data_IF_342792606882
#
_entry.id   IF_342792606882
#
_cell.length_a   1.000
_cell.length_b   1.000
_cell.length_c   1.000
_cell.angle_alpha   90.00
_cell.angle_beta   90.00
_cell.angle_gamma   90.00
#
_symmetry.space_group_name_H-M   'P 1'
#
loop_
_entity.id
_entity.type
_entity.pdbx_description
1 polymer ?
#
# COMPACT_ATOMS: atom_id res chain seq x y z
N UNK A 1 -7.96 -23.80 -16.40
CA UNK A 1 -7.80 -23.96 -17.26
C UNK A 1 -6.51 -23.00 -16.84
N UNK A 2 -6.64 -21.95 -15.90
CA UNK A 2 -5.17 -20.79 -15.38
C UNK A 2 -4.43 -21.68 -14.52
N UNK A 3 -4.85 -22.38 -14.12
CA UNK A 3 -4.33 -23.87 -12.52
C UNK A 3 -3.60 -24.77 -13.40
N UNK A 4 -4.63 -25.46 -14.09
CA UNK A 4 -4.36 -26.29 -15.14
C UNK A 4 -2.66 -26.16 -15.76
N UNK A 5 -2.78 -24.80 -16.77
CA UNK A 5 -1.60 -24.23 -16.93
C UNK A 5 -0.38 -24.02 -16.25
N UNK A 6 -0.32 -23.46 -14.86
CA UNK A 6 0.49 -22.99 -13.92
C UNK A 6 0.91 -24.66 -13.14
N UNK A 7 -0.24 -25.37 -12.87
CA UNK A 7 0.38 -26.73 -12.51
C UNK A 7 1.37 -27.54 -13.36
N UNK A 8 0.74 -27.37 -14.75
CA UNK A 8 1.33 -28.25 -15.77
C UNK A 8 0.44 -29.55 -15.97
N UNK A 9 -0.26 -29.48 -15.56
CA UNK A 9 -1.40 -30.65 -15.36
C UNK A 9 -2.51 -31.01 -16.34
N UNK A 10 -3.42 -31.41 -17.03
CA UNK A 10 -4.47 -31.39 -17.38
C UNK A 10 -5.59 -31.43 -16.25
N UNK A 11 -6.77 -30.40 -17.05
CA UNK A 11 -7.81 -29.83 -15.75
C UNK A 11 -8.45 -30.34 -15.19
N UNK A 12 -8.46 -31.69 -15.64
CA UNK A 12 -9.30 -33.04 -15.22
C UNK A 12 -8.30 -33.79 -14.28
N UNK A 13 -7.09 -33.92 -14.55
CA UNK A 13 -6.04 -34.11 -13.56
C UNK A 13 -5.37 -33.61 -12.04
N UNK A 14 -6.11 -32.16 -12.39
CA UNK A 14 -5.50 -31.14 -11.24
C UNK A 14 -5.88 -31.22 -9.74
N UNK A 15 -7.31 -32.10 -9.68
CA UNK A 15 -7.46 -32.21 -8.38
C UNK A 15 -8.03 -30.98 -7.35
N UNK A 16 -8.41 -30.17 -8.14
CA UNK A 16 -8.70 -28.95 -7.68
C UNK A 16 -10.28 -28.63 -7.18
N UNK A 17 -10.64 -28.26 -5.77
CA UNK A 17 -11.38 -28.16 -5.55
C UNK A 17 -12.13 -26.93 -4.12
N UNK A 18 -13.51 -26.95 -3.17
CA UNK A 18 -13.52 -26.01 -3.08
C UNK A 18 -13.36 -24.32 -3.23
N UNK A 19 -13.61 -24.06 -4.75
CA UNK A 19 -13.54 -22.92 -5.52
C UNK A 19 -14.28 -22.21 -4.77
N UNK A 20 -14.15 -21.21 -4.15
CA UNK A 20 -14.63 -20.08 -3.89
C UNK A 20 -13.98 -18.18 -4.13
N UNK A 21 -15.15 -17.31 -4.16
CA UNK A 21 -14.77 -16.00 -4.69
C UNK A 21 -14.20 -15.09 -3.43
N UNK A 22 -12.89 -14.72 -3.37
CA UNK A 22 -12.89 -14.03 -2.17
C UNK A 22 -13.07 -12.29 -2.22
N UNK A 23 -13.84 -12.21 -1.58
CA UNK A 23 -14.66 -10.94 -1.93
C UNK A 23 -13.65 -9.41 -1.71
N UNK A 24 -12.71 -9.72 -1.12
CA UNK A 24 -11.78 -8.69 -0.65
C UNK A 24 -10.63 -7.93 -2.11
N UNK A 25 -10.61 -6.76 -2.49
CA UNK A 25 -9.65 -6.13 -3.27
C UNK A 25 -10.51 -5.13 -4.09
N UNK A 26 -9.65 -3.76 -4.39
CA UNK A 26 -10.28 -2.97 -5.10
C UNK A 26 -9.64 -3.12 -6.50
N UNK A 27 -8.80 -3.95 -6.89
CA UNK A 27 -7.86 -4.00 -7.91
C UNK A 27 -7.72 -5.27 -9.12
N UNK A 28 -7.52 -6.36 -8.32
CA UNK A 28 -7.25 -7.61 -8.41
C UNK A 28 -8.56 -8.76 -8.13
N UNK A 29 -9.26 -9.82 -9.12
CA UNK A 29 -9.84 -10.28 -8.60
C UNK A 29 -9.50 -11.60 -8.17
N UNK A 30 -9.71 -12.31 -6.96
CA UNK A 30 -9.01 -13.31 -6.21
C UNK A 30 -9.83 -14.43 -5.38
N UNK A 31 -9.26 -15.68 -6.08
CA UNK A 31 -10.45 -16.69 -5.35
C UNK A 31 -9.73 -17.91 -4.62
N UNK A 32 -9.65 -18.41 -3.44
CA UNK A 32 -9.69 -19.60 -2.40
C UNK A 32 -9.77 -20.77 -3.20
N UNK A 33 -8.92 -21.22 -3.47
CA UNK A 33 -8.96 -22.52 -3.42
C UNK A 33 -8.43 -24.05 -2.78
N UNK A 34 -8.93 -25.42 -3.06
CA UNK A 34 -8.73 -26.21 -2.61
C UNK A 34 -7.26 -27.17 -3.41
N UNK A 35 -6.08 -27.41 -3.18
CA UNK A 35 -5.18 -28.02 -3.56
C UNK A 35 -4.36 -29.06 -2.36
N UNK A 36 -5.06 -30.32 -2.91
CA UNK A 36 -4.58 -31.79 -1.88
C UNK A 36 -4.99 -31.63 -0.64
N UNK A 37 -4.07 -31.06 0.05
CA UNK A 37 -4.52 -30.82 1.65
C UNK A 37 -4.58 -29.28 1.94
N UNK A 38 -4.32 -28.52 1.58
CA UNK A 38 -3.63 -27.24 1.57
C UNK A 38 -4.92 -26.15 0.65
N UNK A 39 -5.21 -24.95 1.16
CA UNK A 39 -5.61 -24.38 0.69
C UNK A 39 -4.73 -23.24 -0.08
N UNK A 40 -5.27 -22.25 -1.31
CA UNK A 40 -4.43 -21.69 -1.77
C UNK A 40 -5.39 -19.95 -2.31
N UNK A 41 -4.55 -19.25 -2.30
CA UNK A 41 -5.47 -17.88 -2.97
C UNK A 41 -4.54 -17.38 -4.50
N UNK A 42 -5.38 -17.92 -5.39
CA UNK A 42 -4.86 -17.40 -7.09
C UNK A 42 -5.54 -16.03 -7.23
N UNK A 43 -4.48 -15.10 -7.07
CA UNK A 43 -4.73 -13.29 -7.63
C UNK A 43 -4.68 -13.32 -9.32
N UNK A 44 -5.11 -12.78 -9.85
CA UNK A 44 -5.63 -12.55 -11.30
C UNK A 44 -5.71 -11.12 -11.70
N UNK A 45 -4.77 -10.31 -12.13
CA UNK A 45 -5.17 -9.19 -12.68
C UNK A 45 -6.69 -8.51 -13.21
N UNK A 46 -7.10 -7.46 -12.56
CA UNK A 46 -8.51 -7.11 -12.83
C UNK A 46 -8.27 -6.45 -14.13
N UNK A 47 -9.26 -6.04 -15.35
CA UNK A 47 -9.54 -5.43 -16.11
C UNK A 47 -8.67 -3.87 -15.70
N UNK A 48 -7.84 -3.30 -16.58
CA UNK A 48 -7.19 -1.94 -16.18
C UNK A 48 -6.03 -2.38 -15.66
N UNK A 49 -6.03 -2.80 -14.90
CA UNK A 49 -4.20 -3.20 -13.83
C UNK A 49 -3.09 -3.14 -14.38
N UNK A 50 -3.22 -3.77 -16.03
CA UNK A 50 -2.12 -3.42 -16.92
C UNK A 50 -1.28 -1.75 -17.00
N UNK A 51 -1.93 -1.08 -16.77
CA UNK A 51 -1.83 0.00 -16.71
C UNK A 51 -1.29 0.80 -15.77
N UNK A 52 -1.68 0.11 -14.55
CA UNK A 52 -0.85 0.80 -13.12
C UNK A 52 -0.21 -0.46 -12.13
N UNK A 53 -0.40 -1.13 -12.45
CA UNK A 53 0.95 -2.03 -11.61
C UNK A 53 2.12 -2.62 -12.92
N UNK A 54 3.51 -2.80 -12.73
CA UNK A 54 4.27 -2.74 -12.85
C UNK A 54 4.44 -4.07 -12.80
N UNK A 55 4.25 -5.50 -12.98
CA UNK A 55 4.21 -6.97 -12.61
C UNK A 55 5.80 -7.36 -12.55
N UNK A 56 6.71 -6.99 -13.09
CA UNK A 56 8.15 -7.13 -13.03
C UNK A 56 9.09 -6.14 -11.79
N UNK A 57 8.53 -5.29 -11.23
CA UNK A 57 8.67 -4.49 -10.24
C UNK A 57 7.85 -5.09 -9.43
N UNK A 58 6.72 -5.80 -9.20
CA UNK A 58 5.93 -6.28 -8.18
C UNK A 58 7.01 -7.73 -7.94
N UNK A 59 7.89 -8.46 -9.15
CA UNK A 59 7.75 -9.80 -9.04
C UNK A 59 9.48 -9.74 -8.43
N UNK A 60 10.09 -8.24 -8.66
CA UNK A 60 11.34 -7.96 -7.65
C UNK A 60 11.22 -7.77 -6.44
N UNK A 61 10.27 -6.95 -6.29
CA UNK A 61 10.18 -6.83 -5.13
C UNK A 61 9.51 -8.22 -4.36
N UNK A 62 8.83 -8.79 -4.11
CA UNK A 62 8.85 -10.36 -3.22
C UNK A 62 10.24 -11.12 -3.52
N UNK A 63 11.15 -10.97 -4.81
CA UNK A 63 12.41 -11.80 -4.47
C UNK A 63 13.33 -11.36 -3.60
N UNK A 64 12.86 -9.94 -3.41
CA UNK A 64 13.97 -9.54 -2.30
C UNK A 64 13.55 -9.41 -0.92
N UNK A 65 12.32 -10.02 -1.22
CA UNK A 65 11.63 -10.47 0.41
C UNK A 65 11.64 -11.66 0.96
N UNK A 66 11.36 -12.88 -0.30
CA UNK A 66 11.29 -14.41 -0.26
C UNK A 66 12.07 -15.13 0.77
N UNK A 67 13.11 -14.41 1.87
CA UNK A 67 13.64 -15.06 2.99
C UNK A 67 13.19 -14.30 4.25
N UNK A 68 12.42 -13.08 4.50
CA UNK A 68 12.37 -12.66 5.24
C UNK A 68 10.95 -13.11 5.55
N UNK A 69 10.71 -13.32 7.09
CA UNK A 69 9.45 -13.63 7.56
C UNK A 69 8.31 -12.40 7.96
N UNK A 70 8.13 -11.99 7.07
CA UNK A 70 7.12 -10.74 7.03
C UNK A 70 6.13 -10.95 6.21
N UNK A 71 5.98 -11.45 4.91
CA UNK A 71 5.35 -11.44 3.97
C UNK A 71 4.96 -12.24 3.43
N UNK A 72 4.33 -12.27 2.68
CA UNK A 72 2.71 -13.79 1.99
C UNK A 72 3.51 -14.38 0.91
N UNK A 73 4.53 -15.05 1.44
CA UNK A 73 5.73 -15.60 0.50
C UNK A 73 5.29 -16.50 -0.98
N UNK A 74 4.90 -15.74 -1.76
CA UNK A 74 3.99 -16.47 -2.70
C UNK A 74 4.58 -17.86 -3.49
N UNK A 75 3.65 -18.99 -3.86
CA UNK A 75 3.81 -20.19 -4.59
C UNK A 75 4.24 -19.81 -5.56
N UNK A 76 3.97 -19.21 -6.36
CA UNK A 76 3.80 -18.83 -7.73
C UNK A 76 3.86 -17.48 -8.10
N UNK A 77 4.28 -16.74 -8.79
CA UNK A 77 4.30 -15.64 -8.94
C UNK A 77 4.81 -15.36 -10.46
N UNK A 78 4.38 -14.94 -11.44
CA UNK A 78 4.63 -14.46 -13.05
C UNK A 78 4.50 -12.93 -13.40
N UNK A 79 5.74 -12.57 -13.67
CA UNK A 79 5.35 -10.70 -14.03
C UNK A 79 4.87 -10.72 -15.59
N UNK A 80 4.69 -11.63 -16.26
CA UNK A 80 4.32 -11.73 -17.30
C UNK A 80 2.90 -11.36 -17.52
N UNK A 81 2.03 -12.57 -16.68
CA UNK A 81 0.51 -12.55 -16.41
C UNK A 81 0.00 -12.04 -15.74
N UNK A 82 0.94 -11.71 -14.72
CA UNK A 82 0.50 -10.82 -12.95
C UNK A 82 -0.01 -11.81 -12.45
N UNK A 83 -0.27 -13.47 -12.61
CA UNK A 83 -0.88 -14.32 -12.01
C UNK A 83 0.15 -14.52 -10.79
N UNK A 84 -0.84 -14.61 -9.41
CA UNK A 84 0.12 -15.04 -8.08
C UNK A 84 -0.44 -15.95 -7.50
N UNK A 85 -0.10 -17.11 -6.87
CA UNK A 85 -0.69 -17.94 -5.98
C UNK A 85 0.19 -17.86 -4.57
N UNK A 86 -0.50 -17.85 -3.30
CA UNK A 86 -0.33 -17.60 -2.09
C UNK A 86 -0.78 -18.64 -1.55
N UNK A 87 -0.15 -19.10 -0.12
CA UNK A 87 -0.98 -20.35 0.46
C UNK A 87 -1.99 -19.28 1.60
N UNK A 88 -2.61 -19.74 1.76
CA UNK A 88 -4.48 -19.27 2.27
C UNK A 88 -3.98 -19.62 3.94
N UNK A 89 -3.59 -18.61 4.98
CA UNK A 89 -3.64 -18.55 6.12
C UNK A 89 -5.23 -19.25 6.53
N UNK A 90 -4.91 -19.65 7.22
CA UNK A 90 -6.25 -20.03 8.46
C UNK A 90 -6.35 -19.53 9.27
N UNK A 91 -7.69 -18.91 9.64
CA UNK A 91 -8.08 -18.08 10.95
C UNK A 91 -7.27 -16.63 11.00
N UNK A 92 -6.96 -16.16 9.92
CA UNK A 92 -6.04 -15.03 9.70
C UNK A 92 -7.05 -13.95 9.45
N UNK A 93 -7.40 -12.82 10.46
CA UNK A 93 -7.78 -11.63 10.42
C UNK A 93 -6.57 -9.98 9.95
N UNK A 94 -7.37 -9.01 9.63
CA UNK A 94 -6.69 -8.11 9.45
C UNK A 94 -6.12 -7.03 10.86
N UNK A 95 -5.58 -6.59 10.42
CA UNK A 95 -5.50 -5.93 11.55
C UNK A 95 -6.70 -4.52 12.05
N UNK A 96 -7.14 -4.43 12.92
CA UNK A 96 -8.31 -3.14 13.49
C UNK A 96 -7.46 -2.12 13.93
N UNK A 97 -7.67 -1.29 12.96
CA UNK A 97 -7.33 -0.05 12.67
C UNK A 97 -7.32 1.49 14.17
N UNK A 98 -8.06 0.32 14.81
CA UNK A 98 -8.56 1.18 16.31
C UNK A 98 -7.87 0.44 17.31
N UNK A 99 -8.01 -0.75 17.69
CA UNK A 99 -6.76 -1.55 18.00
C UNK A 99 -5.29 -0.71 18.31
N UNK A 100 -4.88 -0.75 19.87
CA UNK A 100 -3.52 -0.18 20.13
C UNK A 100 -2.75 -1.01 20.03
N UNK A 101 -3.06 -2.19 20.37
CA UNK A 101 -1.64 -3.68 19.68
C UNK A 101 -1.61 -4.16 18.74
N UNK A 102 -2.67 -3.84 18.03
CA UNK A 102 -2.88 -4.56 16.15
C UNK A 102 -1.84 -3.10 15.65
N UNK A 103 -2.14 -2.16 16.20
CA UNK A 103 -1.08 -0.54 15.71
C UNK A 103 0.29 -0.96 15.95
N UNK A 104 0.93 -0.97 16.96
CA UNK A 104 1.62 -1.23 17.48
C UNK A 104 2.31 -2.24 16.85
N UNK A 105 1.84 -3.57 16.29
CA UNK A 105 2.80 -4.80 15.42
C UNK A 105 2.75 -4.58 14.27
N UNK A 106 1.79 -3.91 13.82
CA UNK A 106 2.04 -2.76 12.29
C UNK A 106 3.08 -2.12 12.00
N UNK A 107 3.22 -0.97 12.76
CA UNK A 107 4.49 -0.47 13.41
C UNK A 107 5.88 -0.91 13.67
N UNK A 108 5.57 -1.99 14.30
CA UNK A 108 6.86 -2.72 14.85
C UNK A 108 7.45 -3.17 13.34
N UNK A 109 6.48 -4.11 12.48
CA UNK A 109 6.66 -4.82 11.59
C UNK A 109 7.53 -3.44 10.76
N UNK A 110 6.97 -2.42 10.44
CA UNK A 110 7.50 -1.30 9.25
C UNK A 110 8.58 -1.40 9.63
N UNK A 111 9.15 -1.11 10.77
CA UNK A 111 9.97 -0.21 11.65
C UNK A 111 11.50 -1.50 10.92
N UNK A 112 10.82 -2.60 11.51
CA UNK A 112 11.66 -3.74 11.25
C UNK A 112 11.99 -4.15 9.26
N UNK A 113 11.17 -3.70 8.46
CA UNK A 113 11.23 -3.56 7.10
C UNK A 113 12.09 -2.37 6.87
N UNK A 114 11.75 -1.47 7.41
CA UNK A 114 13.06 -0.09 7.28
C UNK A 114 14.26 0.06 7.71
N UNK A 115 14.62 -1.07 8.60
CA UNK A 115 15.87 -1.31 9.27
C UNK A 115 16.40 -2.73 8.54
N UNK A 116 15.63 -3.24 7.25
CA UNK A 116 16.82 -4.15 6.76
C UNK A 116 17.28 -3.71 5.54
N UNK A 117 18.24 -4.01 5.42
CA UNK A 117 19.08 -3.63 4.06
C UNK A 117 18.61 -3.87 2.93
N UNK A 118 17.31 -4.19 2.25
CA UNK A 118 17.23 -4.36 1.17
C UNK A 118 16.63 -3.32 0.62
N UNK A 119 17.22 -4.04 -1.19
CA UNK A 119 17.28 -3.04 -2.10
C UNK A 119 16.86 -3.36 -3.62
N UNK A 120 16.22 -2.71 -4.00
CA UNK A 120 15.32 -3.35 -5.28
C UNK A 120 15.99 -1.93 -6.36
N UNK A 121 15.53 -2.26 -7.89
CA UNK A 121 16.19 -1.55 -8.18
C UNK A 121 15.55 -0.15 -9.26
N UNK A 122 14.37 -0.49 -8.67
CA UNK A 122 13.20 0.67 -8.61
C UNK A 122 12.37 1.25 -7.73
N UNK A 123 12.10 2.49 -7.80
CA UNK A 123 11.71 3.38 -6.49
C UNK A 123 10.31 3.89 -7.05
N UNK A 124 9.94 4.58 -5.99
CA UNK A 124 7.95 5.20 -5.81
C UNK A 124 8.28 7.14 -5.85
N UNK A 125 7.68 7.06 -7.09
CA UNK A 125 7.73 7.96 -7.16
C UNK A 125 6.58 8.67 -7.05
N UNK A 126 6.21 8.73 -5.77
CA UNK A 126 5.16 10.00 -5.88
C UNK A 126 4.34 10.80 -6.38
N UNK A 127 4.99 12.08 -6.99
CA UNK A 127 4.49 12.94 -7.74
C UNK A 127 4.49 12.61 -9.07
N UNK A 128 5.38 11.86 -9.59
CA UNK A 128 5.62 11.01 -11.01
C UNK A 128 4.15 10.32 -11.25
N UNK A 129 3.90 9.67 -10.32
CA UNK A 129 2.35 8.97 -10.03
C UNK A 129 1.17 9.61 -10.00
N UNK A 130 1.10 10.59 -9.45
CA UNK A 130 0.18 12.12 -9.73
C UNK A 130 0.04 12.75 -11.00
N UNK A 131 1.07 12.45 -12.13
CA UNK A 131 0.92 13.39 -13.24
C UNK A 131 0.40 12.18 -14.14
N UNK A 132 0.84 10.76 -13.72
CA UNK A 132 1.23 9.46 -14.39
C UNK A 132 -0.84 9.53 -14.23
N UNK A 133 -1.72 9.43 -13.14
CA UNK A 133 -2.88 9.41 -12.74
C UNK A 133 -3.80 10.16 -13.75
N UNK A 134 -3.16 11.46 -13.72
CA UNK A 134 -3.90 12.86 -14.00
C UNK A 134 -3.76 12.24 -15.87
N UNK A 135 -2.67 12.13 -16.62
CA UNK A 135 -2.22 11.99 -18.05
C UNK A 135 -3.43 10.41 -18.49
N UNK A 136 -3.83 9.73 -17.45
CA UNK A 136 -4.74 8.60 -17.55
C UNK A 136 -6.49 9.14 -17.51
N UNK A 137 -6.33 10.45 -17.39
CA UNK A 137 -7.79 10.91 -17.44
C UNK A 137 -8.20 11.38 -18.59
N UNK A 138 -7.02 12.01 -19.49
CA UNK A 138 -7.32 12.34 -20.69
C UNK A 138 -7.79 13.46 -20.65
N UNK A 139 -8.57 14.01 -21.17
CA UNK A 139 -9.11 15.50 -21.23
C UNK A 139 -10.07 15.90 -20.34
N UNK A 140 -10.27 14.31 -19.63
CA UNK A 140 -11.14 14.81 -18.41
C UNK A 140 -10.65 15.59 -17.58
N UNK A 141 -11.79 16.83 -16.37
CA UNK A 141 -11.22 17.08 -15.48
C UNK A 141 -11.64 16.63 -14.41
N UNK A 142 -11.29 17.07 -12.81
CA UNK A 142 -11.33 16.30 -11.73
C UNK A 142 -12.87 16.65 -11.56
N UNK A 143 -13.54 15.94 -10.68
CA UNK A 143 -14.82 16.46 -9.68
C UNK A 143 -14.20 17.78 -8.62
N UNK A 144 -13.19 17.28 -8.34
CA UNK A 144 -12.88 18.88 -7.54
C UNK A 144 -12.67 20.41 -7.79
N UNK A 145 -13.58 21.53 -8.05
CA UNK A 145 -13.25 22.55 -8.49
C UNK A 145 -12.26 23.17 -8.01
N UNK A 146 -11.95 22.91 -6.64
CA UNK A 146 -10.56 23.82 -6.46
C UNK A 146 -9.06 22.84 -7.22
N UNK A 147 -8.81 21.51 -7.34
CA UNK A 147 -7.93 20.70 -7.76
C UNK A 147 -7.00 21.16 -8.18
N UNK A 148 -6.48 22.19 -9.24
CA UNK A 148 -5.49 22.93 -9.73
C UNK A 148 -4.83 23.23 -8.42
N UNK A 149 -5.38 24.31 -7.44
CA UNK A 149 -4.90 25.25 -6.61
C UNK A 149 -4.65 23.91 -5.32
N UNK A 150 -5.14 22.60 -4.96
CA UNK A 150 -4.65 22.30 -4.01
C UNK A 150 -3.45 21.27 -4.67
N UNK A 151 -3.48 20.69 -6.23
CA UNK A 151 -2.20 20.53 -6.79
C UNK A 151 -1.04 21.17 -6.74
N UNK A 152 -1.11 22.25 -7.09
CA UNK A 152 -0.27 23.32 -6.60
C UNK A 152 0.19 23.33 -5.17
N UNK A 153 -0.22 23.65 -3.75
CA UNK A 153 -0.45 23.22 -2.65
C UNK A 153 0.80 22.70 -2.39
N UNK A 154 0.30 21.02 -2.85
CA UNK A 154 0.93 19.50 -2.62
C UNK A 154 2.38 19.83 -3.26
N UNK A 155 2.34 20.21 -4.55
CA UNK A 155 3.71 20.48 -4.72
C UNK A 155 4.55 21.22 -4.24
N UNK A 156 3.66 22.37 -3.62
CA UNK A 156 4.87 23.09 -3.11
C UNK A 156 5.93 22.12 -1.68
N UNK A 157 5.22 21.14 -1.25
CA UNK A 157 6.14 20.59 -0.04
C UNK A 157 7.04 19.58 -0.88
N UNK A 158 7.09 19.52 -1.90
CA UNK A 158 8.02 18.50 -2.42
C UNK A 158 9.86 19.18 -2.12
N UNK A 159 9.56 20.79 -2.06
CA UNK A 159 10.89 20.89 -2.20
C UNK A 159 11.14 20.85 -0.49
N UNK A 160 10.76 20.64 0.06
CA UNK A 160 11.00 20.21 1.69
C UNK A 160 11.00 18.58 1.74
N UNK A 161 10.19 17.78 1.12
CA UNK A 161 10.73 16.53 0.99
C UNK A 161 11.97 16.47 0.27
N UNK A 162 12.38 16.83 -0.90
CA UNK A 162 13.74 16.37 -1.00
C UNK A 162 14.54 17.38 -0.60
N UNK A 163 14.59 18.20 0.50
CA UNK A 163 15.84 18.92 0.92
C UNK A 163 16.20 18.32 2.32
N UNK A 164 14.90 17.33 3.17
CA UNK A 164 15.42 16.58 4.34
C UNK A 164 15.08 15.17 3.77
N UNK A 165 14.63 14.61 2.87
CA UNK A 165 14.97 13.21 2.67
C UNK A 165 15.83 12.28 3.12
N UNK A 166 16.36 11.79 3.84
CA UNK A 166 17.41 10.34 4.36
C UNK A 166 17.54 9.78 3.12
N UNK A 167 18.30 8.79 3.47
CA UNK A 167 18.54 7.45 2.39
C UNK A 167 16.97 6.63 1.95
N UNK A 168 16.54 6.65 0.35
CA UNK A 168 15.50 5.51 0.83
C UNK A 168 16.08 4.23 1.10
N UNK A 169 14.88 3.58 1.82
CA UNK A 169 14.92 2.32 2.08
C UNK A 169 13.60 1.57 1.06
N UNK A 170 13.83 0.19 1.51
CA UNK A 170 12.82 -0.81 0.50
C UNK A 170 11.52 -0.39 1.97
N UNK A 171 10.35 -0.11 0.68
CA UNK A 171 9.00 -0.02 1.50
C UNK A 171 7.68 -0.37 0.99
N UNK A 172 6.93 -0.44 1.38
CA UNK A 172 5.61 -1.24 0.90
C UNK A 172 4.72 -0.71 -0.06
N UNK A 173 4.67 0.78 0.29
CA UNK A 173 3.71 2.13 -0.36
C UNK A 173 2.59 1.72 0.16
N UNK A 174 1.68 0.63 0.10
CA UNK A 174 0.83 0.26 -0.02
C UNK A 174 0.32 -0.49 1.82
N UNK A 175 0.87 0.21 2.67
CA UNK A 175 1.26 -0.05 3.63
C UNK A 175 -0.08 -0.14 4.84
N UNK A 176 -1.41 -0.65 4.38
CA UNK A 176 -2.63 -0.12 4.83
C UNK A 176 -2.85 -1.07 5.38
N UNK A 177 -3.85 -1.11 6.88
CA UNK A 177 -4.30 -2.00 7.98
C UNK A 177 -4.76 -3.22 7.28
N UNK A 178 -4.94 -3.61 6.31
CA UNK A 178 -6.12 -4.57 5.68
C UNK A 178 -4.81 -5.63 4.78
N UNK A 179 -3.99 -4.75 4.29
CA UNK A 179 -2.77 -5.49 4.33
C UNK A 179 -2.02 -6.47 5.58
N UNK A 180 -2.10 -5.86 6.50
CA UNK A 180 -1.63 -6.86 7.84
C UNK A 180 -2.54 -8.35 8.44
N UNK A 181 -1.99 -8.69 8.09
CA UNK A 181 -2.44 -9.91 8.76
C UNK A 181 -2.36 -11.07 9.69
N UNK A 182 -2.91 -10.77 10.82
CA UNK A 182 -2.59 -11.82 12.23
C UNK A 182 -3.30 -12.67 12.19
N UNK A 183 -2.49 -13.66 12.43
CA UNK A 183 -2.75 -14.87 13.16
C UNK A 183 -1.98 -15.62 14.40
N UNK A 184 -2.64 -16.95 14.53
CA UNK A 184 -2.09 -17.58 15.52
C UNK A 184 -1.14 -19.07 14.51
N UNK A 185 0.00 -19.00 14.74
CA UNK A 185 1.00 -20.19 14.02
C UNK A 185 0.58 -21.45 14.41
N UNK A 186 1.23 -22.55 14.01
CA UNK A 186 1.64 -24.06 14.47
C UNK A 186 1.96 -23.58 16.30
N UNK A 187 3.04 -22.98 16.50
CA UNK A 187 3.79 -22.96 17.40
C UNK A 187 2.94 -22.14 18.67
N UNK A 188 1.75 -22.21 18.18
CA UNK A 188 0.99 -21.55 19.45
C UNK A 188 1.07 -19.86 19.14
N UNK A 189 2.31 -18.96 18.65
CA UNK A 189 2.00 -17.70 18.96
C UNK A 189 1.53 -17.10 17.93
N UNK A 190 1.37 -15.81 18.16
CA UNK A 190 0.59 -14.46 17.31
C UNK A 190 1.84 -14.55 16.31
N UNK A 191 1.74 -14.46 15.05
CA UNK A 191 2.12 -14.22 13.54
C UNK A 191 1.37 -12.78 13.00
N UNK A 192 2.28 -11.67 12.48
CA UNK A 192 1.65 -10.73 11.75
C UNK A 192 2.36 -11.13 9.95
N UNK A 193 1.45 -11.04 9.23
CA UNK A 193 2.09 -10.89 7.88
C UNK A 193 2.03 -9.42 6.92
N UNK A 194 3.13 -8.91 6.32
CA UNK A 194 2.30 -7.61 5.11
C UNK A 194 2.21 -8.30 3.90
N UNK A 195 1.16 -8.24 3.65
CA UNK A 195 0.91 -8.95 1.83
C UNK A 195 0.87 -8.04 0.84
N UNK A 196 0.45 -8.16 -0.58
CA UNK A 196 0.21 -7.00 -1.13
C UNK A 196 1.55 -5.87 -1.86
N UNK A 197 2.55 -6.40 -2.31
CA UNK A 197 3.66 -5.64 -2.41
C UNK A 197 3.51 -5.12 -3.43
N UNK A 198 2.29 -5.16 -4.63
CA UNK A 198 2.40 -4.69 -6.01
C UNK A 198 2.82 -3.07 -5.95
N UNK A 199 2.97 -2.41 -5.27
CA UNK A 199 3.43 -0.39 -5.24
C UNK A 199 4.58 -0.40 -4.40
N UNK A 200 5.89 -2.14 -3.88
CA UNK A 200 6.38 -1.86 -3.30
C UNK A 200 8.02 -1.42 -3.94
N UNK A 201 8.72 -0.34 -3.69
CA UNK A 201 9.49 -0.02 -3.95
C UNK A 201 10.50 0.74 -2.72
N UNK A 202 11.58 1.22 -3.56
CA UNK A 202 12.80 2.25 -2.67
C UNK A 202 12.64 3.53 -2.42
N UNK A 203 11.72 3.62 -1.43
CA UNK A 203 11.70 5.05 -0.83
C UNK A 203 11.87 5.95 0.25
N UNK A 204 11.69 6.94 0.98
CA UNK A 204 11.71 7.33 2.41
C UNK A 204 10.97 6.61 3.07
N UNK A 205 11.06 5.76 4.54
CA UNK A 205 10.76 5.21 5.51
C UNK A 205 9.05 5.69 6.04
N UNK A 206 8.95 6.71 6.04
CA UNK A 206 7.92 7.71 6.01
C UNK A 206 6.91 7.33 5.47
N UNK A 207 6.68 7.22 4.13
CA UNK A 207 5.77 7.23 3.33
C UNK A 207 5.09 5.83 3.99
N UNK A 208 5.69 4.88 4.06
CA UNK A 208 4.22 3.60 4.77
C UNK A 208 3.70 3.92 6.16
N UNK A 209 4.32 4.90 7.02
CA UNK A 209 3.45 5.92 8.04
C UNK A 209 2.35 6.52 7.38
N UNK A 210 2.65 7.54 6.67
CA UNK A 210 1.56 8.31 5.98
C UNK A 210 0.54 7.62 5.34
N UNK A 211 0.55 6.24 4.46
CA UNK A 211 0.19 5.29 3.73
C UNK A 211 -1.08 4.62 4.87
N UNK A 212 -0.32 4.47 5.83
CA UNK A 212 -1.27 3.66 6.93
C UNK A 212 -2.20 4.20 7.27
N UNK A 213 -1.58 5.73 8.04
CA UNK A 213 -2.93 6.85 8.27
C UNK A 213 -3.79 7.14 7.30
N UNK A 214 -3.65 6.92 5.98
CA UNK A 214 -4.39 7.81 5.03
C UNK A 214 -5.71 7.08 4.90
N UNK A 215 -5.51 5.54 5.03
CA UNK A 215 -6.17 4.22 4.98
C UNK A 215 -7.92 4.38 5.65
N UNK A 216 -7.88 5.33 7.34
CA UNK A 216 -8.68 4.35 8.21
C UNK A 216 -9.24 5.78 8.93
N UNK A 217 -9.37 6.83 8.16
CA UNK A 217 -9.76 8.20 8.45
C UNK A 217 -9.45 8.76 9.68
N UNK A 218 -8.43 8.65 9.87
CA UNK A 218 -8.12 9.10 11.01
C UNK A 218 -8.15 10.53 11.26
N UNK A 219 -8.22 11.17 12.74
CA UNK A 219 -8.24 12.43 12.70
C UNK A 219 -6.45 12.76 12.99
N UNK A 220 -6.13 14.36 13.38
CA UNK A 220 -4.86 14.68 13.57
C UNK A 220 -4.01 14.06 14.46
N UNK A 221 -5.01 13.78 16.02
CA UNK A 221 -4.27 13.23 17.25
C UNK A 221 -4.37 11.47 16.97
N UNK A 222 -5.30 10.57 16.51
CA UNK A 222 -4.78 9.48 16.16
C UNK A 222 -3.37 9.30 15.26
N UNK A 223 -3.29 10.28 14.14
CA UNK A 223 -2.35 9.84 13.09
C UNK A 223 -0.51 10.77 14.05
N UNK A 224 -1.16 11.70 15.12
CA UNK A 224 0.01 11.86 15.96
C UNK A 224 0.04 11.01 16.80
N UNK A 225 -0.11 10.04 17.39
CA UNK A 225 -0.61 8.67 18.17
C UNK A 225 0.35 7.71 17.62
N UNK A 226 0.25 7.66 15.93
CA UNK A 226 0.73 6.30 15.47
C UNK A 226 2.19 6.72 15.03
N UNK A 227 2.19 7.96 14.51
CA UNK A 227 3.46 8.46 14.41
C UNK A 227 4.35 8.56 15.76
N UNK A 228 3.76 8.63 16.90
CA UNK A 228 4.58 8.40 18.25
C UNK A 228 4.87 7.01 18.55
N UNK A 229 4.09 6.06 18.01
CA UNK A 229 4.18 4.59 18.56
C UNK A 229 5.28 4.40 17.35
N UNK A 230 5.47 4.46 16.35
CA UNK A 230 6.67 4.27 15.44
C UNK A 230 7.58 4.83 16.22
N UNK A 231 8.21 6.12 16.73
CA UNK A 231 9.04 6.62 16.66
C UNK A 231 9.40 6.62 18.44
N UNK A 232 8.40 5.65 18.99
CA UNK A 232 8.53 5.56 20.73
C UNK A 232 8.65 6.84 21.55
N UNK A 233 7.83 7.42 20.79
CA UNK A 233 7.24 8.76 21.44
C UNK A 233 8.66 9.74 21.10
N UNK A 234 9.82 9.47 20.18
CA UNK A 234 11.05 10.64 19.97
C UNK A 234 11.12 10.70 18.77
N UNK A 235 10.05 11.24 17.58
CA UNK A 235 9.43 12.30 16.51
C UNK A 235 9.92 13.21 16.81
N UNK A 236 10.94 13.78 15.74
CA UNK A 236 11.36 15.06 15.92
C UNK A 236 10.10 16.03 14.97
N UNK A 237 10.05 17.31 15.25
CA UNK A 237 9.10 18.20 13.91
C UNK A 237 9.69 18.12 13.06
N UNK A 238 10.98 18.00 12.77
CA UNK A 238 11.38 18.14 11.17
C UNK A 238 10.68 16.64 10.62
N UNK A 239 11.11 15.44 11.31
CA UNK A 239 10.04 14.20 11.03
C UNK A 239 9.08 14.69 10.81
N UNK A 240 8.11 14.90 11.76
CA UNK A 240 7.07 14.98 11.73
C UNK A 240 6.32 15.88 10.40
N UNK A 241 6.75 17.00 10.23
CA UNK A 241 6.18 17.31 8.93
C UNK A 241 6.51 16.87 7.64
N UNK A 242 7.61 16.14 7.54
CA UNK A 242 8.07 15.41 6.87
C UNK A 242 6.84 14.18 6.34
N UNK A 243 6.27 13.58 7.43
CA UNK A 243 5.30 13.03 7.05
C UNK A 243 3.93 13.40 7.00
N UNK A 244 3.72 14.69 7.76
CA UNK A 244 2.32 15.45 6.89
C UNK A 244 2.81 15.54 5.84
N UNK A 245 3.93 16.09 5.10
CA UNK A 245 3.92 16.36 3.63
C UNK A 245 3.42 14.99 2.73
N UNK A 246 3.85 13.71 3.46
CA UNK A 246 3.56 12.57 2.85
C UNK A 246 1.98 11.99 2.86
N UNK A 247 1.32 12.78 4.09
CA UNK A 247 -0.02 12.47 3.85
C UNK A 247 -1.25 13.53 2.95
N UNK A 248 -0.63 14.54 2.75
CA UNK A 248 -0.65 15.57 1.57
C UNK A 248 -0.49 14.99 0.57
N UNK A 249 0.78 14.57 -0.31
CA UNK A 249 0.62 14.07 -1.57
C UNK A 249 0.70 12.41 -1.42
N UNK A 250 0.35 11.65 -0.69
CA UNK A 250 -0.50 10.70 -0.63
C UNK A 250 -1.90 10.76 -0.54
N UNK A 251 -2.36 11.53 -0.21
CA UNK A 251 -3.75 11.88 -0.23
C UNK A 251 -4.25 12.21 -1.71
N UNK A 252 -3.50 13.08 -2.21
CA UNK A 252 -3.69 14.00 -3.74
C UNK A 252 -3.76 12.19 -4.70
N UNK A 253 -2.42 11.43 -4.52
CA UNK A 253 -2.15 10.00 -5.23
C UNK A 253 -2.75 9.28 -5.48
N UNK A 254 -3.69 8.91 -3.96
CA UNK A 254 -4.78 8.10 -4.16
C UNK A 254 -6.82 8.66 -4.76
N UNK A 255 -6.52 10.13 -4.36
CA UNK A 255 -7.46 11.11 -4.68
C UNK A 255 -7.96 10.59 -6.38
N UNK A 256 -6.47 11.03 -7.09
CA UNK A 256 -6.58 10.74 -8.15
C UNK A 256 -6.66 9.50 -9.17
N UNK A 257 -6.26 8.34 -8.48
CA UNK A 257 -5.99 6.81 -8.91
C UNK A 257 -7.62 7.00 -8.63
N UNK A 258 -8.21 7.07 -7.95
CA UNK A 258 -9.71 7.31 -7.70
C UNK A 258 -10.28 7.82 -8.89
N UNK A 259 -10.35 8.83 -9.10
CA UNK A 259 -10.88 9.64 -9.85
C UNK A 259 -10.24 9.01 -11.65
N UNK A 260 -9.04 8.54 -11.75
CA UNK A 260 -8.78 7.46 -13.10
C UNK A 260 -9.75 6.14 -13.03
N UNK A 261 -10.28 5.68 -11.92
CA UNK A 261 -11.23 4.43 -11.49
C UNK A 261 -12.20 4.89 -12.10
N UNK A 262 -12.98 5.93 -11.42
CA UNK A 262 -14.32 6.50 -11.74
C UNK A 262 -14.52 6.27 -13.47
N UNK A 263 -13.57 6.85 -14.28
CA UNK A 263 -13.75 7.13 -15.44
C UNK A 263 -13.94 5.82 -16.66
N UNK A 264 -13.31 4.42 -15.35
CA UNK A 264 -13.51 2.93 -15.80
C UNK A 264 -14.65 3.15 -15.37
N UNK A 265 -15.40 3.70 -14.63
CA UNK A 265 -17.13 2.98 -13.91
C UNK A 265 -16.90 2.38 -12.68
N UNK A 266 -16.39 2.89 -11.65
CA UNK A 266 -15.93 2.38 -10.51
C UNK A 266 -15.67 3.41 -9.87
N UNK A 267 -16.33 3.87 -8.60
CA UNK A 267 -16.58 4.67 -8.19
C UNK A 267 -16.20 4.18 -6.03
N UNK A 268 -15.50 5.27 -5.69
CA UNK A 268 -14.81 4.79 -4.32
C UNK A 268 -15.63 5.83 -3.59
N UNK A 269 -16.58 6.79 -3.43
CA UNK A 269 -17.49 7.65 -2.89
C UNK A 269 -16.73 8.16 -2.11
N UNK A 270 -17.16 7.66 -0.84
CA UNK A 270 -16.37 8.61 0.64
C UNK A 270 -14.73 8.52 0.90
N UNK A 271 -14.41 6.87 0.32
CA UNK A 271 -12.58 7.31 0.48
C UNK A 271 -12.44 7.99 -0.34
N UNK A 272 -12.64 8.23 -1.73
CA UNK A 272 -12.15 9.32 -2.73
C UNK A 272 -12.35 10.97 -2.22
N UNK A 273 -13.35 10.74 -1.64
CA UNK A 273 -13.59 12.38 -0.56
C UNK A 273 -12.49 12.76 0.40
N UNK A 274 -12.44 11.55 1.21
CA UNK A 274 -11.28 11.23 1.98
C UNK A 274 -10.18 11.84 1.69
N UNK A 275 -9.21 11.31 0.14
CA UNK A 275 -8.14 11.33 0.05
C UNK A 275 -8.00 12.95 0.10
N UNK A 276 -8.94 13.04 -1.19
CA UNK A 276 -9.01 15.04 -1.22
C UNK A 276 -8.71 15.46 0.12
N UNK A 277 -9.81 15.10 0.93
CA UNK A 277 -9.52 16.10 2.17
C UNK A 277 -8.18 15.89 2.60
N UNK A 278 -7.75 14.90 2.93
CA UNK A 278 -6.28 14.71 3.77
C UNK A 278 -5.60 15.68 2.60
N UNK A 279 -5.04 15.81 1.69
CA UNK A 279 -4.38 16.82 0.80
C UNK A 279 -4.69 18.19 1.08
N UNK A 280 -5.47 18.54 1.73
CA UNK A 280 -5.63 19.39 1.79
C UNK A 280 -5.29 20.05 3.09
N UNK A 281 -6.00 19.40 3.83
CA UNK A 281 -6.02 19.46 5.35
C UNK A 281 -4.10 19.14 5.87
N UNK A 282 -3.20 18.25 5.45
CA UNK A 282 -2.56 18.22 5.88
C UNK A 282 -1.42 18.77 5.00
N UNK A 283 -1.34 19.49 3.73
CA UNK A 283 -0.99 20.35 3.08
C UNK A 283 -1.07 21.50 4.11
N UNK A 284 -1.82 22.26 4.89
CA UNK A 284 -2.33 23.22 6.21
C UNK A 284 -1.33 22.80 7.51
N UNK A 285 -1.54 21.94 7.71
CA UNK A 285 -0.27 21.42 8.84
C UNK A 285 1.37 21.16 8.67
N UNK A 286 1.09 20.92 7.38
CA UNK A 286 2.44 20.39 6.91
C UNK A 286 3.40 22.12 6.65
N UNK A 287 3.02 23.02 6.18
CA UNK A 287 3.22 24.33 5.89
C UNK A 287 3.45 25.09 7.31
N UNK A 288 2.35 25.06 8.24
CA UNK A 288 2.46 25.50 9.51
C UNK A 288 3.98 25.22 10.52
N UNK A 289 3.98 23.81 10.97
CA UNK A 289 5.18 23.26 10.81
C UNK A 289 6.26 23.83 10.41
N UNK A 290 6.56 23.61 8.76
CA UNK A 290 7.86 24.03 8.65
C UNK A 290 7.54 25.58 8.81
N UNK A 291 6.90 26.33 9.53
CA UNK A 291 6.88 27.70 9.16
C UNK A 291 7.76 28.01 10.64
N UNK A 292 7.22 27.05 11.37
CA UNK A 292 8.08 27.18 12.51
C UNK A 292 9.07 26.57 12.68
N UNK A 293 9.86 25.82 11.67
CA UNK A 293 11.33 25.07 11.92
C UNK A 293 12.09 26.21 11.86
N UNK A 294 11.70 27.00 10.70
CA UNK A 294 12.15 28.14 10.15
C UNK A 294 12.95 29.13 11.38
N UNK A 295 11.99 29.42 11.87
CA UNK A 295 11.94 30.58 12.90
C UNK A 295 12.73 29.91 14.44
#
# INVERSE_FOLDING_TARGET
DILAGIYSLPPEEIGISDISVMKKGMTNRSYIYRYKDSRYIIRIPGEGTEKLIDREQEYNSYRAIERINICDNPVYINPHTGYKITQYIENARTCSPYDSGDIKRCMGVLRRLHNMKISVPHTFDIFGNIEFYEKLWGDNKSIYPDYGSTKDNVYRLKMFIEANADEYVFTHIDAVPDNFLIYTGEDGNEHIQLTDWEYAGMQDPYVDIAMFCLYSDYDKEQINNIIDIYFEGRCSDNIRARIYCYISAGGLLWSDWCEYKRHCGVEFGEYARQQYRYAKEYYRYAESLIKTLKD
#
